data_IF_512807968541
#
_entry.id   IF_512807968541
#
_cell.length_a   1.000
_cell.length_b   1.000
_cell.length_c   1.000
_cell.angle_alpha   90.00
_cell.angle_beta   90.00
_cell.angle_gamma   90.00
#
_symmetry.space_group_name_H-M   'P 1'
#
loop_
_entity.id
_entity.type
_entity.pdbx_description
1 polymer ?
#
# COMPACT_ATOMS: atom_id res chain seq x y z
N UNK A 1 1.78 14.95 -38.36
CA UNK A 1 1.85 15.15 -36.93
C UNK A 1 2.22 16.41 -36.42
N UNK A 2 1.63 16.87 -36.16
CA UNK A 2 1.82 18.69 -35.95
C UNK A 2 2.62 19.19 -35.32
N UNK A 3 3.72 20.17 -35.55
CA UNK A 3 4.79 20.86 -35.28
C UNK A 3 4.89 20.52 -33.99
N UNK A 4 3.75 21.08 -32.57
CA UNK A 4 3.75 21.46 -31.14
C UNK A 4 4.31 19.87 -30.25
N UNK A 5 4.12 18.89 -30.96
CA UNK A 5 4.62 17.73 -30.94
C UNK A 5 5.62 17.37 -30.93
N UNK A 6 6.46 17.49 -31.45
CA UNK A 6 7.93 17.78 -31.71
C UNK A 6 8.68 18.55 -30.75
N UNK A 7 8.67 19.62 -30.85
CA UNK A 7 8.99 20.43 -29.31
C UNK A 7 8.67 20.22 -27.91
N UNK A 8 7.74 19.60 -27.58
CA UNK A 8 7.57 19.00 -26.57
C UNK A 8 8.65 17.58 -25.83
N UNK A 9 8.49 17.04 -26.61
CA UNK A 9 9.55 15.58 -26.54
C UNK A 9 11.17 16.48 -26.63
N UNK A 10 11.76 17.29 -27.10
CA UNK A 10 13.23 18.06 -27.33
C UNK A 10 13.37 18.45 -26.18
N UNK A 11 12.18 19.42 -25.09
CA UNK A 11 12.48 19.76 -24.20
C UNK A 11 12.66 19.28 -22.74
N UNK A 12 11.83 17.52 -22.91
CA UNK A 12 11.74 16.40 -21.97
C UNK A 12 13.03 16.23 -22.06
N UNK A 13 13.87 15.82 -23.01
CA UNK A 13 15.30 15.44 -23.22
C UNK A 13 16.64 15.78 -22.52
N UNK A 14 16.39 17.38 -22.92
CA UNK A 14 17.34 18.43 -22.05
C UNK A 14 17.59 18.10 -20.25
N UNK A 15 15.72 18.09 -19.93
CA UNK A 15 15.30 18.18 -18.11
C UNK A 15 16.64 16.72 -17.55
N UNK A 16 16.37 15.76 -18.31
CA UNK A 16 16.99 14.16 -18.47
C UNK A 16 18.57 14.75 -18.05
N UNK A 17 19.23 15.09 -19.10
CA UNK A 17 20.82 15.43 -19.25
C UNK A 17 21.30 16.27 -18.20
N UNK A 18 20.97 17.12 -17.53
CA UNK A 18 21.44 17.35 -16.22
C UNK A 18 21.12 17.71 -14.85
N UNK A 19 20.28 16.34 -14.85
CA UNK A 19 19.46 15.35 -13.33
C UNK A 19 20.57 14.63 -13.37
N UNK A 20 21.62 14.12 -14.29
CA UNK A 20 22.18 12.97 -14.37
C UNK A 20 23.92 13.75 -14.54
N UNK A 21 24.12 14.92 -14.16
CA UNK A 21 25.42 15.13 -14.17
C UNK A 21 25.71 15.71 -12.97
N UNK A 22 25.33 15.82 -12.18
CA UNK A 22 25.65 16.20 -10.84
C UNK A 22 26.38 15.18 -9.49
N UNK A 23 26.61 14.04 -9.60
CA UNK A 23 27.12 13.31 -9.03
C UNK A 23 28.14 13.25 -9.34
N UNK A 24 29.27 13.53 -10.16
CA UNK A 24 30.28 13.70 -10.11
C UNK A 24 31.28 14.87 -10.13
N UNK A 25 31.22 15.54 -8.85
CA UNK A 25 32.19 16.82 -8.67
C UNK A 25 32.20 16.78 -6.78
N UNK A 26 32.41 15.32 -6.58
CA UNK A 26 33.42 15.58 -4.98
C UNK A 26 33.90 14.52 -4.63
N UNK A 27 35.34 14.19 -4.96
CA UNK A 27 36.66 14.04 -4.58
C UNK A 27 37.57 13.53 -5.34
N UNK A 28 38.37 14.17 -4.24
CA UNK A 28 40.01 14.33 -4.23
C UNK A 28 40.66 15.44 -4.76
N UNK A 29 41.06 16.19 -4.30
CA UNK A 29 42.54 16.76 -4.07
C UNK A 29 42.77 17.34 -2.61
N UNK A 30 43.56 16.50 -1.61
CA UNK A 30 44.80 16.17 -1.73
C UNK A 30 45.79 17.44 -2.43
N UNK A 31 45.92 18.14 -1.76
CA UNK A 31 47.40 18.55 -0.87
C UNK A 31 48.23 18.97 0.21
N UNK A 32 49.27 19.30 0.95
CA UNK A 32 49.99 19.11 1.87
C UNK A 32 50.88 20.54 1.75
N UNK A 33 51.21 20.50 3.65
CA UNK A 33 52.10 21.74 3.63
C UNK A 33 51.96 23.06 4.10
N UNK A 34 52.30 23.89 4.50
CA UNK A 34 53.54 23.08 5.93
C UNK A 34 53.50 24.48 7.16
N UNK A 35 53.79 23.97 8.60
CA UNK A 35 54.58 25.22 9.53
C UNK A 35 53.19 26.41 9.71
N UNK A 36 53.44 26.85 11.04
CA UNK A 36 54.61 27.04 12.61
C UNK A 36 54.04 26.40 13.68
N UNK A 37 54.62 26.30 14.38
CA UNK A 37 54.86 25.65 15.81
C UNK A 37 54.01 26.54 17.16
N UNK A 38 54.22 26.02 18.13
CA UNK A 38 54.34 26.38 19.51
C UNK A 38 53.12 26.46 20.18
N UNK A 39 52.86 26.23 21.53
CA UNK A 39 53.87 25.21 22.65
C UNK A 39 52.76 24.15 23.57
N UNK A 40 53.69 23.21 24.75
CA UNK A 40 52.55 22.28 25.30
C UNK A 40 52.43 23.11 26.22
N UNK A 41 50.74 23.11 27.15
CA UNK A 41 50.65 22.34 28.50
C UNK A 41 49.83 21.54 29.00
N UNK A 42 49.77 20.95 30.05
CA UNK A 42 49.66 19.83 30.83
C UNK A 42 47.60 19.45 30.95
N UNK A 43 47.09 18.23 30.93
CA UNK A 43 46.43 17.61 31.54
C UNK A 43 45.25 17.95 32.39
N UNK A 44 43.93 17.29 31.80
CA UNK A 44 42.72 16.88 32.70
C UNK A 44 42.29 15.90 32.10
N UNK A 45 42.20 14.30 32.58
CA UNK A 45 41.12 13.95 32.37
C UNK A 45 40.03 13.71 31.13
N UNK A 46 40.28 12.75 30.81
CA UNK A 46 39.28 11.60 29.95
C UNK A 46 38.47 11.18 30.77
N UNK A 47 37.29 12.01 30.94
CA UNK A 47 36.09 11.59 31.41
C UNK A 47 35.60 10.59 30.17
N UNK A 48 35.13 9.31 30.11
CA UNK A 48 34.97 8.10 29.26
C UNK A 48 33.27 9.03 29.48
N UNK A 49 33.17 9.77 28.00
CA UNK A 49 31.68 9.71 28.04
C UNK A 49 31.84 8.77 26.94
N UNK A 50 30.67 8.03 27.88
CA UNK A 50 29.83 6.50 27.26
C UNK A 50 29.43 7.13 25.69
N UNK A 51 29.38 7.15 24.63
CA UNK A 51 28.62 6.89 23.70
C UNK A 51 27.89 6.08 23.76
N UNK A 52 26.70 5.84 24.78
CA UNK A 52 25.58 5.56 24.09
C UNK A 52 24.40 6.26 24.12
N UNK A 53 24.13 7.04 23.13
CA UNK A 53 23.47 7.59 22.83
C UNK A 53 23.28 6.78 21.25
N UNK A 54 22.67 5.68 21.48
CA UNK A 54 22.04 5.32 20.18
C UNK A 54 20.89 6.03 19.93
N UNK A 55 20.75 6.68 19.06
CA UNK A 55 19.85 7.81 18.29
C UNK A 55 18.13 7.05 18.65
N UNK A 56 17.30 7.92 19.50
CA UNK A 56 15.84 7.20 19.85
C UNK A 56 15.59 7.20 18.65
N UNK A 57 15.73 7.77 17.43
CA UNK A 57 15.21 7.31 16.02
C UNK A 57 15.08 6.40 15.26
N UNK A 58 16.73 5.73 15.39
CA UNK A 58 16.93 4.55 14.80
C UNK A 58 16.32 3.38 15.36
N UNK A 59 16.10 3.56 16.65
CA UNK A 59 15.52 2.40 17.35
C UNK A 59 13.22 2.44 16.89
N UNK A 60 13.26 3.70 16.73
CA UNK A 60 11.62 4.13 16.30
C UNK A 60 11.42 3.54 15.03
N UNK A 61 12.79 3.65 14.23
CA UNK A 61 12.05 3.39 12.71
C UNK A 61 12.33 1.34 12.65
N UNK A 62 13.64 0.92 13.55
CA UNK A 62 13.72 -0.18 13.33
C UNK A 62 11.98 -0.75 14.14
N UNK A 63 11.40 -0.53 15.30
CA UNK A 63 10.16 -0.97 15.39
C UNK A 63 9.13 -0.60 14.84
N UNK A 64 9.24 0.49 13.78
CA UNK A 64 8.12 0.65 12.69
C UNK A 64 8.23 -0.05 12.00
N UNK A 65 9.61 -0.51 11.08
CA UNK A 65 10.20 -1.68 9.84
C UNK A 65 9.00 -2.76 10.78
N UNK A 66 9.25 -3.22 11.96
CA UNK A 66 8.63 -4.77 12.43
C UNK A 66 7.42 -4.55 12.42
N UNK A 67 6.48 -3.72 13.11
CA UNK A 67 5.27 -3.51 13.04
C UNK A 67 4.65 -3.68 11.05
N UNK A 68 5.44 -2.87 10.01
CA UNK A 68 4.88 -3.07 8.98
C UNK A 68 5.39 -4.33 8.39
N UNK A 69 6.06 -5.33 8.95
CA UNK A 69 6.48 -6.39 8.05
C UNK A 69 4.86 -7.60 9.06
N UNK A 70 5.13 -7.26 10.08
CA UNK A 70 3.88 -8.31 10.74
C UNK A 70 2.72 -7.92 10.13
N UNK A 71 2.31 -6.61 9.60
CA UNK A 71 1.35 -6.41 8.75
C UNK A 71 0.74 -7.26 7.29
N UNK A 72 2.08 -7.03 6.75
CA UNK A 72 2.32 -7.22 5.48
C UNK A 72 2.30 -9.08 5.41
N UNK A 73 3.14 -9.92 6.17
CA UNK A 73 2.66 -11.49 6.29
C UNK A 73 2.03 -11.61 7.27
N UNK A 74 0.96 -10.80 7.92
CA UNK A 74 -0.46 -11.29 8.50
C UNK A 74 0.05 -12.29 9.37
N UNK A 75 1.40 -11.65 10.55
CA UNK A 75 1.61 -12.65 11.60
C UNK A 75 1.37 -12.02 12.67
N UNK A 76 0.15 -11.80 13.10
CA UNK A 76 -0.50 -10.89 14.52
C UNK A 76 -0.70 -12.02 15.25
N UNK A 77 -0.66 -13.35 14.85
CA UNK A 77 -1.61 -14.44 16.00
C UNK A 77 -2.96 -14.55 15.31
N UNK A 78 -3.14 -15.94 15.93
CA UNK A 78 -4.70 -16.47 15.68
C UNK A 78 -5.75 -15.76 16.03
N UNK A 79 -5.34 -15.12 17.19
CA UNK A 79 -6.57 -14.75 18.36
C UNK A 79 -6.44 -12.98 18.11
N UNK A 80 -5.97 -12.39 17.71
CA UNK A 80 -5.26 -11.06 16.89
C UNK A 80 -6.09 -10.86 15.58
N UNK A 81 -7.42 -9.59 15.56
CA UNK A 81 -7.53 -9.01 14.33
C UNK A 81 -6.45 -7.95 13.92
N UNK A 82 -5.91 -8.01 11.74
CA UNK A 82 -5.49 -7.14 11.98
C UNK A 82 -5.74 -5.28 12.58
N UNK A 83 -6.95 -5.28 13.13
CA UNK A 83 -7.07 -4.00 13.23
C UNK A 83 -6.81 -3.73 14.89
N UNK A 84 -7.10 -4.66 15.47
CA UNK A 84 -7.05 -5.23 17.02
C UNK A 84 -5.00 -4.85 17.14
N UNK A 85 -4.08 -5.38 16.32
CA UNK A 85 -3.05 -5.00 16.40
C UNK A 85 -2.42 -3.81 16.10
N UNK A 86 -3.05 -3.24 15.05
CA UNK A 86 -2.91 -1.79 14.53
C UNK A 86 -3.53 -0.83 15.43
N UNK A 87 -4.21 -0.95 16.33
CA UNK A 87 -4.47 -0.07 17.06
C UNK A 87 -3.74 -0.59 18.32
N UNK A 88 -3.16 -1.50 18.85
CA UNK A 88 -2.19 -1.40 19.99
C UNK A 88 -0.69 -1.15 19.58
N UNK A 89 -0.25 -0.98 18.50
CA UNK A 89 0.97 -0.50 17.74
C UNK A 89 0.57 0.67 16.76
N UNK A 90 -0.33 1.48 16.74
CA UNK A 90 -0.78 2.92 15.99
C UNK A 90 0.17 4.05 17.10
N UNK A 91 0.52 5.42 16.39
CA UNK A 91 0.89 6.82 16.82
C UNK A 91 -0.53 7.05 17.12
N UNK A 92 -0.60 8.61 18.33
CA UNK A 92 -1.69 8.70 18.07
C UNK A 92 -2.54 9.65 17.28
N UNK A 93 -2.15 9.84 16.16
CA UNK A 93 -2.53 10.18 14.95
C UNK A 93 -2.80 9.02 14.11
N UNK A 94 -2.35 8.17 14.20
CA UNK A 94 -2.71 6.74 13.18
C UNK A 94 -3.91 6.30 14.00
N UNK A 95 -3.83 6.01 15.49
CA UNK A 95 -4.78 5.58 16.45
C UNK A 95 -6.02 6.27 16.06
N UNK A 96 -6.66 7.42 16.23
CA UNK A 96 -7.33 8.88 15.71
C UNK A 96 -7.43 7.92 13.93
N UNK A 97 -7.34 8.16 13.32
CA UNK A 97 -7.66 7.66 12.03
C UNK A 97 -8.39 5.85 11.86
N UNK A 98 -7.73 5.40 12.47
CA UNK A 98 -8.32 3.81 13.07
C UNK A 98 -9.38 4.05 13.41
N UNK A 99 -9.80 4.75 14.53
CA UNK A 99 -10.79 5.17 15.38
C UNK A 99 -11.76 5.99 14.91
N UNK A 100 -11.81 6.86 13.42
CA UNK A 100 -12.76 7.08 12.74
C UNK A 100 -13.25 6.59 12.08
N UNK A 101 -12.78 5.19 11.67
CA UNK A 101 -13.79 3.91 11.30
C UNK A 101 -15.01 3.78 12.42
N UNK A 102 -16.16 4.22 12.03
CA UNK A 102 -17.09 3.40 12.79
C UNK A 102 -17.31 1.84 11.86
N UNK A 103 -16.69 1.29 12.54
CA UNK A 103 -16.78 -0.15 11.58
C UNK A 103 -18.17 -0.57 11.95
N UNK A 104 -18.84 -0.21 10.36
CA UNK A 104 -20.20 -0.14 9.58
C UNK A 104 -19.98 -2.42 10.27
N UNK A 105 -19.99 -2.77 11.05
CA UNK A 105 -20.02 -3.72 11.26
C UNK A 105 -21.78 -4.10 11.37
N UNK A 106 -22.58 -4.49 10.34
CA UNK A 106 -23.87 -5.33 10.06
C UNK A 106 -24.70 -5.40 8.68
N UNK A 107 -24.11 -6.14 8.26
CA UNK A 107 -24.58 -7.25 7.07
C UNK A 107 -23.96 -7.91 6.68
N UNK A 108 -24.44 -9.17 5.83
CA UNK A 108 -23.09 -10.10 5.53
C UNK A 108 -21.96 -10.61 6.13
N UNK A 109 -21.25 -11.74 6.16
CA UNK A 109 -20.54 -12.93 7.62
C UNK A 109 -19.17 -11.45 7.63
N UNK A 110 -19.05 -11.45 9.18
CA UNK A 110 -18.02 -10.72 10.16
C UNK A 110 -16.64 -10.39 9.14
N UNK A 111 -16.19 -11.15 8.05
CA UNK A 111 -15.09 -11.38 7.31
C UNK A 111 -14.91 -10.49 6.28
N UNK A 112 -15.60 -10.17 5.55
CA UNK A 112 -15.95 -9.31 4.56
C UNK A 112 -16.09 -7.89 4.73
N UNK A 113 -16.62 -7.50 5.75
CA UNK A 113 -16.43 -6.34 6.49
C UNK A 113 -15.27 -5.66 7.12
N UNK A 114 -14.87 -6.74 7.50
CA UNK A 114 -13.63 -6.86 8.53
C UNK A 114 -12.12 -6.27 7.47
N UNK A 115 -12.10 -7.36 6.62
CA UNK A 115 -11.22 -6.82 5.88
C UNK A 115 -11.32 -6.09 4.39
N UNK A 116 -12.49 -5.32 4.15
CA UNK A 116 -12.75 -4.68 3.32
C UNK A 116 -12.06 -3.48 3.47
N UNK A 117 -11.71 -2.83 5.33
CA UNK A 117 -10.81 -1.90 5.48
C UNK A 117 -9.77 -2.51 5.73
N UNK A 118 -8.86 -3.11 5.19
CA UNK A 118 -7.40 -3.87 5.40
C UNK A 118 -6.82 -3.37 4.84
N UNK A 119 -7.07 -3.10 3.45
CA UNK A 119 -5.77 -1.93 2.96
C UNK A 119 -6.14 -0.50 3.48
N UNK A 120 -6.56 0.26 4.14
CA UNK A 120 -6.91 1.45 4.14
C UNK A 120 -5.81 1.57 5.58
N UNK A 121 -6.31 0.40 6.97
CA UNK A 121 -5.57 0.01 7.94
C UNK A 121 -3.85 -0.13 7.99
N UNK A 122 -3.75 -0.62 6.86
CA UNK A 122 -2.52 -0.89 6.17
C UNK A 122 -1.88 0.67 5.46
N UNK A 123 -2.81 1.25 4.88
CA UNK A 123 -2.45 2.89 4.99
C UNK A 123 -2.07 3.38 5.50
N UNK A 124 -2.93 3.69 6.32
CA UNK A 124 -2.63 4.22 8.05
C UNK A 124 -1.40 3.73 8.80
N UNK A 125 -1.42 2.65 8.53
CA UNK A 125 -0.03 2.05 9.38
C UNK A 125 1.56 2.41 8.69
N UNK A 126 1.33 2.68 7.23
CA UNK A 126 2.21 2.85 5.83
C UNK A 126 2.45 1.59 5.58
N UNK A 127 2.04 0.77 6.03
CA UNK A 127 2.50 -0.90 5.45
C UNK A 127 1.96 -0.43 3.89
N UNK A 128 1.15 -0.06 3.25
CA UNK A 128 1.03 0.38 2.26
C UNK A 128 0.61 1.76 1.65
N UNK A 129 1.29 1.99 -0.01
CA UNK A 129 1.30 3.15 -0.05
C UNK A 129 -0.04 3.57 -0.28
N UNK A 130 -0.51 5.06 -0.27
CA UNK A 130 -1.67 5.45 -0.53
C UNK A 130 -1.62 5.94 -1.45
N UNK A 131 -0.38 5.89 -2.96
CA UNK A 131 -0.80 5.73 -4.11
C UNK A 131 -0.89 4.30 -4.99
N UNK A 132 -1.12 3.35 -4.51
CA UNK A 132 -1.39 2.37 -4.96
C UNK A 132 -2.62 2.09 -5.78
N UNK A 133 -2.34 2.03 -6.76
CA UNK A 133 -3.89 1.65 -8.00
C UNK A 133 -4.91 1.12 -7.31
N UNK A 134 -5.96 1.72 -7.48
CA UNK A 134 -7.44 0.77 -7.41
C UNK A 134 -7.79 0.56 -8.77
N UNK A 135 -9.11 0.00 -8.83
CA UNK A 135 -9.93 -0.96 -9.59
C UNK A 135 -10.99 0.19 -9.93
N UNK A 136 -11.54 0.68 -10.76
CA UNK A 136 -13.04 1.60 -10.80
C UNK A 136 -13.84 0.14 -11.15
N UNK A 137 -15.32 1.08 -10.52
CA UNK A 137 -16.06 -0.50 -11.75
C UNK A 137 -16.19 -0.53 -12.81
N UNK A 138 -16.00 0.86 -13.80
CA UNK A 138 -15.90 0.69 -15.54
C UNK A 138 -14.67 -0.37 -15.77
N UNK A 139 -13.57 -0.03 -15.41
CA UNK A 139 -12.39 -0.76 -15.63
C UNK A 139 -12.58 -2.38 -15.26
N UNK A 140 -13.37 -2.98 -14.30
CA UNK A 140 -13.82 -4.23 -13.54
C UNK A 140 -14.77 -4.79 -14.75
N UNK A 141 -15.69 -3.62 -15.09
CA UNK A 141 -17.13 -4.52 -15.74
C UNK A 141 -16.57 -4.46 -17.14
N UNK A 142 -15.35 -3.87 -17.48
CA UNK A 142 -15.03 -3.60 -18.89
C UNK A 142 -14.29 -4.90 -18.88
N UNK A 143 -13.45 -5.44 -18.50
CA UNK A 143 -12.22 -6.48 -18.39
C UNK A 143 -13.52 -7.41 -18.08
N UNK A 144 -14.63 -7.63 -17.30
CA UNK A 144 -15.53 -8.84 -17.37
C UNK A 144 -15.48 -9.00 -18.81
N UNK A 145 -16.36 -8.37 -19.20
CA UNK A 145 -16.89 -8.73 -20.75
C UNK A 145 -15.66 -9.00 -21.93
N UNK A 146 -14.83 -8.37 -21.57
CA UNK A 146 -13.36 -9.10 -22.42
C UNK A 146 -13.46 -10.68 -22.10
N UNK A 147 -13.08 -10.83 -20.92
CA UNK A 147 -12.72 -12.23 -20.34
C UNK A 147 -14.26 -13.43 -20.65
N UNK A 148 -14.92 -12.57 -20.91
CA UNK A 148 -16.49 -13.34 -20.98
C UNK A 148 -16.35 -13.70 -23.04
N UNK A 149 -15.74 -12.38 -23.32
CA UNK A 149 -15.81 -12.99 -25.26
C UNK A 149 -14.60 -13.85 -25.44
N UNK A 150 -14.00 -14.04 -24.26
CA UNK A 150 -12.66 -14.93 -24.81
C UNK A 150 -13.51 -16.39 -24.66
N UNK A 151 -14.77 -16.40 -24.43
CA UNK A 151 -15.09 -18.19 -24.15
C UNK A 151 -15.18 -18.14 -22.60
N UNK A 152 -14.40 -17.30 -21.56
CA UNK A 152 -15.19 -17.87 -20.24
C UNK A 152 -16.03 -17.99 -19.70
N UNK A 153 -16.82 -19.19 -19.05
CA UNK A 153 -18.32 -19.11 -19.02
C UNK A 153 -18.71 -18.49 -17.63
N UNK A 154 -19.49 -18.06 -16.88
CA UNK A 154 -20.79 -17.50 -15.88
C UNK A 154 -20.46 -18.57 -15.19
N UNK A 155 -20.16 -17.97 -13.76
CA UNK A 155 -19.99 -18.71 -12.13
C UNK A 155 -18.77 -19.48 -12.41
N UNK A 156 -18.11 -19.77 -13.57
CA UNK A 156 -16.86 -20.71 -13.39
C UNK A 156 -15.80 -20.77 -12.60
N UNK A 157 -14.93 -21.58 -12.28
CA UNK A 157 -13.79 -21.21 -11.09
C UNK A 157 -12.46 -20.43 -12.11
N UNK A 158 -12.61 -20.91 -13.55
CA UNK A 158 -11.72 -20.11 -14.57
C UNK A 158 -11.79 -18.60 -14.90
N UNK A 159 -13.12 -18.01 -14.72
CA UNK A 159 -12.98 -17.03 -14.83
C UNK A 159 -12.72 -16.25 -13.22
N UNK A 160 -13.56 -16.23 -12.60
CA UNK A 160 -13.04 -16.34 -11.32
C UNK A 160 -11.36 -15.86 -11.08
N UNK A 161 -10.11 -16.92 -11.35
CA UNK A 161 -8.80 -16.61 -11.98
C UNK A 161 -8.59 -16.21 -12.89
N UNK A 162 -9.64 -15.89 -14.10
CA UNK A 162 -8.81 -14.87 -14.93
C UNK A 162 -9.26 -13.87 -14.46
N UNK A 163 -10.23 -13.27 -13.68
CA UNK A 163 -10.62 -11.97 -13.33
C UNK A 163 -9.19 -11.34 -12.54
N UNK A 164 -9.19 -12.19 -11.51
CA UNK A 164 -8.22 -11.84 -10.47
C UNK A 164 -6.99 -11.23 -10.84
N UNK A 165 -7.04 -12.41 -12.08
CA UNK A 165 -5.27 -11.95 -12.74
C UNK A 165 -5.43 -11.13 -13.10
N UNK A 166 -6.68 -10.55 -13.51
CA UNK A 166 -6.26 -9.03 -14.52
C UNK A 166 -6.70 -7.84 -13.34
N UNK A 167 -7.22 -7.93 -12.80
CA UNK A 167 -7.88 -6.85 -11.40
C UNK A 167 -6.16 -6.44 -10.99
N UNK A 168 -5.41 -8.07 -10.50
CA UNK A 168 -4.17 -7.48 -9.86
C UNK A 168 -3.30 -7.25 -10.44
N UNK A 169 -3.34 -6.98 -11.72
CA UNK A 169 -2.39 -6.08 -13.01
C UNK A 169 -2.76 -4.76 -12.35
N UNK A 170 -4.05 -4.14 -12.12
CA UNK A 170 -4.18 -2.72 -11.79
C UNK A 170 -4.02 -2.87 -10.20
N UNK A 171 -5.01 -3.72 -9.40
CA UNK A 171 -4.74 -3.37 -7.80
C UNK A 171 -3.73 -3.80 -6.82
N UNK A 172 -2.53 -4.69 -7.72
CA UNK A 172 -1.83 -5.53 -7.25
C UNK A 172 -2.16 -6.53 -6.34
N UNK A 173 -3.06 -6.62 -5.71
CA UNK A 173 -3.59 -7.46 -5.43
C UNK A 173 -5.14 -7.23 -4.47
N UNK A 174 -6.17 -8.46 -3.98
CA UNK A 174 -6.79 -8.12 -3.34
C UNK A 174 -6.97 -7.79 -1.89
N UNK A 175 -7.66 -6.46 -1.87
CA UNK A 175 -7.99 -6.83 -0.38
C UNK A 175 -8.61 -8.09 0.59
N UNK A 176 -9.45 -8.45 -0.14
CA UNK A 176 -9.56 -9.99 0.64
C UNK A 176 -10.12 -11.50 -0.25
N UNK A 177 -9.16 -12.04 0.49
CA UNK A 177 -9.35 -13.70 -0.28
C UNK A 177 -9.96 -14.62 0.89
N UNK A 178 -11.03 -15.04 0.42
CA UNK A 178 -11.93 -16.22 1.76
C UNK A 178 -12.92 -16.64 1.31
N UNK A 179 -13.56 -16.62 2.66
CA UNK A 179 -14.64 -17.84 1.87
C UNK A 179 -15.16 -19.30 2.09
N UNK A 180 -15.35 -20.14 2.75
CA UNK A 180 -15.21 -20.90 3.01
C UNK A 180 -16.08 -22.02 2.36
N UNK A 181 -15.65 -22.37 1.18
CA UNK A 181 -16.98 -22.93 0.13
C UNK A 181 -17.07 -22.07 -1.44
N UNK A 182 -17.21 -21.07 -0.91
CA UNK A 182 -17.71 -19.37 -1.88
C UNK A 182 -16.97 -18.90 -2.31
N UNK A 183 -15.28 -19.16 -1.76
CA UNK A 183 -14.38 -18.34 -3.10
C UNK A 183 -14.53 -16.66 -2.99
N UNK A 184 -14.44 -16.53 -2.14
CA UNK A 184 -14.93 -14.81 -2.06
C UNK A 184 -13.66 -13.91 -2.02
N UNK A 185 -13.72 -12.50 -3.54
CA UNK A 185 -12.69 -12.03 -3.40
C UNK A 185 -12.94 -10.40 -3.61
N UNK A 186 -12.33 -9.74 -2.95
CA UNK A 186 -13.06 -8.35 -2.90
C UNK A 186 -11.91 -7.02 -3.33
N UNK A 187 -12.16 -6.18 -3.98
CA UNK A 187 -11.41 -4.72 -4.65
C UNK A 187 -11.84 -3.88 -4.08
N UNK A 188 -11.22 -2.83 -3.06
CA UNK A 188 -11.59 -1.74 -2.50
C UNK A 188 -11.41 -0.42 -3.64
N UNK A 189 -12.85 0.02 -4.22
CA UNK A 189 -12.34 0.74 -5.41
C UNK A 189 -11.87 2.41 -4.99
N UNK A 190 -12.14 2.83 -3.95
CA UNK A 190 -11.66 4.08 -3.33
C UNK A 190 -11.22 3.78 -2.18
N UNK A 191 -10.57 4.80 -1.49
CA UNK A 191 -10.29 4.88 0.39
C UNK A 191 -10.66 4.58 0.70
N UNK A 192 -11.97 5.21 0.64
CA UNK A 192 -13.47 5.61 2.01
C UNK A 192 -14.16 4.21 1.68
N UNK A 193 -13.36 3.15 0.76
CA UNK A 193 -14.15 2.17 0.79
C UNK A 193 -15.55 2.15 0.94
N UNK A 194 -16.62 3.13 0.26
CA UNK A 194 -17.60 3.32 -0.66
C UNK A 194 -18.19 2.48 -1.48
N UNK A 195 -16.92 1.89 -2.26
CA UNK A 195 -17.61 1.26 -3.57
C UNK A 195 -16.49 -0.01 -3.64
N UNK A 196 -16.70 -0.97 -4.13
CA UNK A 196 -16.23 -2.19 -3.80
C UNK A 196 -16.48 -3.06 -5.42
N UNK A 197 -15.81 -3.89 -5.95
CA UNK A 197 -15.66 -5.21 -6.30
C UNK A 197 -16.13 -6.34 -5.60
N UNK A 198 -16.83 -7.58 -5.96
CA UNK A 198 -16.31 -8.76 -5.56
C UNK A 198 -16.43 -9.45 -6.88
N UNK A 199 -16.01 -11.03 -6.02
CA UNK A 199 -15.98 -11.94 -6.85
C UNK A 199 -16.09 -12.94 -6.22
N UNK A 200 -17.45 -13.65 -6.33
CA UNK A 200 -17.74 -14.88 -5.82
C UNK A 200 -18.23 -15.90 -6.21
N UNK A 201 -17.73 -17.38 -6.35
CA UNK A 201 -18.20 -18.13 -7.38
C UNK A 201 -17.77 -17.91 -8.66
N UNK A 202 -17.01 -17.11 -9.34
CA UNK A 202 -17.05 -16.36 -10.65
C UNK A 202 -18.30 -15.59 -10.95
N UNK A 203 -18.58 -15.48 -10.26
CA UNK A 203 -20.07 -14.33 -10.54
C UNK A 203 -18.95 -12.94 -9.56
N UNK A 204 -19.04 -11.64 -10.75
CA UNK A 204 -18.72 -10.80 -10.82
C UNK A 204 -19.59 -9.31 -10.42
N UNK A 205 -19.37 -8.48 -9.47
CA UNK A 205 -20.31 -6.87 -9.65
C UNK A 205 -19.79 -6.21 -9.07
N UNK A 206 -20.16 -5.51 -8.49
CA UNK A 206 -19.68 -4.15 -8.11
C UNK A 206 -20.82 -3.70 -6.28
N UNK A 207 -20.78 -3.47 -5.85
CA UNK A 207 -21.35 -2.90 -4.06
C UNK A 207 -20.65 -2.19 -3.66
N UNK A 208 -21.40 -1.23 -2.67
CA UNK A 208 -21.57 -0.10 -1.78
C UNK A 208 -21.64 -0.75 -0.47
N UNK A 209 -20.52 -0.32 0.46
CA UNK A 209 -20.23 -1.39 1.51
C UNK A 209 -21.14 -0.62 2.65
N UNK A 210 -21.64 0.16 2.60
CA UNK A 210 -22.18 1.80 3.29
C UNK A 210 -23.87 1.33 3.09
N UNK A 211 -24.30 0.12 2.36
CA UNK A 211 -25.83 0.13 1.52
C UNK A 211 -26.06 -1.63 1.92
N UNK A 212 -26.85 -2.09 2.77
CA UNK A 212 -27.23 -3.24 2.68
C UNK A 212 -26.80 -4.16 1.80
N UNK A 213 -25.85 -5.44 1.89
CA UNK A 213 -25.13 -6.56 0.88
C UNK A 213 -26.64 -7.22 0.24
N UNK A 214 -27.48 -7.32 0.71
CA UNK A 214 -28.63 -8.20 0.43
C UNK A 214 -29.00 -7.15 -1.17
N UNK A 215 -29.25 -6.05 -1.11
CA UNK A 215 -29.09 -5.31 -1.67
C UNK A 215 -27.88 -4.87 -3.28
N UNK A 216 -26.33 -5.39 -2.78
CA UNK A 216 -25.09 -5.15 -3.24
C UNK A 216 -25.49 -6.78 -4.53
N UNK A 217 -25.83 -7.35 -4.11
CA UNK A 217 -25.73 -8.99 -5.24
C UNK A 217 -26.51 -8.41 -6.49
N UNK A 218 -27.01 -7.15 -6.56
CA UNK A 218 -28.41 -6.79 -7.73
C UNK A 218 -27.55 -6.35 -8.57
N UNK A 219 -25.82 -5.87 -8.61
CA UNK A 219 -25.16 -5.31 -9.32
C UNK A 219 -24.19 -5.76 -10.06
N UNK A 220 -24.55 -6.99 -10.08
CA UNK A 220 -23.64 -8.12 -11.35
C UNK A 220 -23.33 -7.75 -12.62
N UNK A 221 -22.33 -7.65 -13.12
CA UNK A 221 -21.88 -7.69 -14.27
C UNK A 221 -22.58 -8.32 -15.90
N UNK A 222 -23.43 -9.40 -15.12
CA UNK A 222 -23.72 -10.36 -16.37
C UNK A 222 -25.22 -9.74 -16.20
#
# INVERSE_FOLDING_TARGET
MKKKTLTIIIALACAVALALGCIAAHAVTSDRSKASEQEQDASERVDAVNEQEQDDSEKVDAANDEVINTIRNRSYGDEMSLYKYCCAHASDEQRRQLESFELGYTAFSSEIDREGYTRQIETIMGALSSDTPRLTVEQARSIYFEVRAEGYLPGSRELAIELERRYNEIAGAPDYVGGSGLYITVYSCNPEFTEGIFIINGVAGSFNPSLDPHVAVKNRFE
#
